data_IF_696796916525
#
_entry.id   IF_696796916525
#
_cell.length_a   1.000
_cell.length_b   1.000
_cell.length_c   1.000
_cell.angle_alpha   90.00
_cell.angle_beta   90.00
_cell.angle_gamma   90.00
#
_symmetry.space_group_name_H-M   'P 1'
#
loop_
_entity.id
_entity.type
_entity.pdbx_description
1 polymer ?
#
# COMPACT_ATOMS: atom_id res chain seq x y z
N UNK A 1 20.32 -3.03 8.09
CA UNK A 1 19.08 -1.92 9.21
C UNK A 1 18.65 -1.18 8.01
N UNK A 2 18.97 -0.65 7.35
CA UNK A 2 18.52 0.93 6.37
C UNK A 2 17.13 0.17 5.97
N UNK A 3 17.55 -0.75 5.43
CA UNK A 3 16.63 -1.56 4.11
C UNK A 3 15.05 -2.11 5.07
N UNK A 4 15.34 -2.51 5.88
CA UNK A 4 14.25 -3.01 7.30
C UNK A 4 13.87 -2.18 7.27
N UNK A 5 13.97 -1.11 7.96
CA UNK A 5 13.24 -0.06 8.40
C UNK A 5 12.76 0.88 7.23
N UNK A 6 13.12 1.29 6.31
CA UNK A 6 12.97 1.70 5.12
C UNK A 6 11.17 1.12 4.34
N UNK A 7 11.34 -0.15 4.52
CA UNK A 7 10.80 -0.57 4.25
C UNK A 7 9.18 -0.96 5.10
N UNK A 8 9.54 -0.74 6.61
CA UNK A 8 8.77 -0.94 7.43
C UNK A 8 7.96 0.32 7.47
N UNK A 9 8.50 1.44 7.72
CA UNK A 9 8.25 3.05 7.59
C UNK A 9 7.08 2.98 6.06
N UNK A 10 7.48 2.30 5.04
CA UNK A 10 6.83 2.79 3.67
C UNK A 10 6.07 2.04 4.11
N UNK A 11 5.65 0.72 4.56
CA UNK A 11 4.40 -0.22 4.46
C UNK A 11 3.11 0.52 5.95
N UNK A 12 3.98 1.09 6.46
CA UNK A 12 3.12 1.75 7.84
C UNK A 12 2.43 2.67 6.89
N UNK A 13 3.19 3.58 6.57
CA UNK A 13 2.27 5.17 5.37
C UNK A 13 1.17 4.45 4.39
N UNK A 14 2.19 3.56 3.67
CA UNK A 14 0.74 2.84 2.57
C UNK A 14 -0.48 2.57 3.51
N UNK A 15 -0.25 1.17 4.24
CA UNK A 15 -1.58 0.86 5.21
C UNK A 15 -2.34 1.97 6.00
N UNK A 16 -1.92 3.04 6.23
CA UNK A 16 -2.50 3.96 7.18
C UNK A 16 -3.86 4.81 6.76
N UNK A 17 -4.83 3.74 7.09
CA UNK A 17 -6.30 4.24 6.76
C UNK A 17 -6.88 3.08 5.30
N UNK A 18 -6.18 2.27 4.97
CA UNK A 18 -6.53 1.56 3.92
C UNK A 18 -8.00 0.35 4.00
N UNK A 19 -8.26 0.10 2.95
CA UNK A 19 -9.26 -0.91 3.06
C UNK A 19 -9.18 -2.50 3.92
N UNK A 20 -7.97 -2.61 3.70
CA UNK A 20 -7.48 -3.24 4.54
C UNK A 20 -7.54 -3.60 6.07
N UNK A 21 -6.91 -1.76 6.66
CA UNK A 21 -6.44 -1.30 8.11
C UNK A 21 -8.35 -1.62 8.31
N UNK A 22 -9.24 -0.86 7.64
CA UNK A 22 -10.60 -0.80 7.71
C UNK A 22 -11.38 -2.39 7.78
N UNK A 23 -11.00 -3.21 7.20
CA UNK A 23 -11.14 -4.86 6.87
C UNK A 23 -10.84 -5.49 8.60
N UNK A 24 -9.67 -5.15 9.11
CA UNK A 24 -9.21 -5.40 10.65
C UNK A 24 -9.98 -4.99 11.50
N UNK A 25 -10.32 -3.54 11.67
CA UNK A 25 -11.07 -2.99 12.36
C UNK A 25 -12.07 -3.44 12.19
N UNK A 26 -12.77 -3.82 11.88
CA UNK A 26 -14.22 -4.17 11.54
C UNK A 26 -14.46 -5.94 11.88
N UNK A 27 -13.02 -6.51 11.60
CA UNK A 27 -12.94 -7.98 12.71
C UNK A 27 -12.70 -7.29 13.98
N UNK A 28 -12.11 -6.63 14.18
CA UNK A 28 -11.14 -6.62 16.06
C UNK A 28 -13.08 -5.85 16.43
N UNK A 29 -13.71 -5.31 15.95
CA UNK A 29 -15.06 -5.24 16.47
C UNK A 29 -16.21 -6.66 16.76
N UNK A 30 -15.73 -7.56 15.96
CA UNK A 30 -16.68 -8.95 16.20
C UNK A 30 -15.90 -10.07 16.58
N UNK A 31 -14.40 -10.01 16.84
CA UNK A 31 -13.96 -11.33 17.25
C UNK A 31 -12.73 -10.82 18.27
N UNK A 32 -11.92 -11.46 18.99
CA UNK A 32 -11.00 -10.96 20.01
C UNK A 32 -9.87 -10.70 19.37
N UNK A 33 -9.27 -9.51 19.48
CA UNK A 33 -8.27 -8.86 18.57
C UNK A 33 -7.01 -9.42 18.67
N UNK A 34 -6.58 -10.22 19.78
CA UNK A 34 -5.77 -11.20 19.57
C UNK A 34 -5.57 -12.03 18.51
N UNK A 35 -6.83 -12.47 18.23
CA UNK A 35 -7.27 -13.78 16.87
C UNK A 35 -6.95 -13.05 15.69
N UNK A 36 -7.84 -11.75 15.89
CA UNK A 36 -7.63 -11.30 14.57
C UNK A 36 -6.18 -10.45 13.83
N UNK A 37 -5.45 -10.37 14.80
CA UNK A 37 -3.85 -10.09 14.77
C UNK A 37 -3.17 -10.98 14.20
N UNK A 38 -3.49 -12.11 14.64
CA UNK A 38 -2.57 -13.31 14.37
C UNK A 38 -2.97 -13.75 13.46
N UNK A 39 -4.05 -13.68 12.85
CA UNK A 39 -4.44 -13.91 11.32
C UNK A 39 -4.22 -13.01 10.36
N UNK A 40 -4.24 -11.88 10.64
CA UNK A 40 -3.61 -10.65 9.93
C UNK A 40 -1.89 -10.74 9.87
N UNK A 41 -1.28 -11.25 10.80
CA UNK A 41 -0.07 -11.44 10.43
C UNK A 41 0.44 -13.11 10.12
N UNK A 42 -0.11 -13.96 10.12
CA UNK A 42 -0.14 -15.19 9.25
C UNK A 42 -0.29 -14.37 6.96
N UNK A 43 -1.90 -14.23 6.94
CA UNK A 43 -2.03 -13.79 6.01
C UNK A 43 -1.02 -12.58 5.51
N UNK A 44 -0.40 -11.64 6.12
CA UNK A 44 0.89 -10.84 5.50
C UNK A 44 1.80 -11.17 5.68
N UNK A 45 2.06 -12.20 6.21
CA UNK A 45 3.30 -12.57 6.21
C UNK A 45 3.89 -13.83 4.84
N UNK A 46 2.67 -14.44 4.84
CA UNK A 46 3.04 -14.96 3.77
C UNK A 46 2.56 -14.78 2.49
N UNK A 47 1.16 -13.43 2.13
CA UNK A 47 1.28 -12.39 1.20
C UNK A 47 2.51 -11.68 0.69
N UNK A 48 3.60 -11.40 1.57
CA UNK A 48 4.58 -10.24 1.13
C UNK A 48 5.81 -11.32 1.18
N UNK A 49 5.89 -12.51 1.54
CA UNK A 49 6.69 -13.40 1.48
C UNK A 49 6.62 -13.47 -0.23
N UNK A 50 5.04 -14.27 -0.71
CA UNK A 50 4.93 -14.17 -2.18
C UNK A 50 5.63 -13.12 -2.81
N UNK A 51 5.19 -12.01 -2.71
CA UNK A 51 5.80 -10.74 -2.92
C UNK A 51 6.90 -10.24 -3.06
N UNK A 52 7.87 -10.74 -2.25
CA UNK A 52 9.36 -10.66 -1.83
C UNK A 52 10.29 -11.42 -3.15
N UNK A 53 9.02 -12.98 -3.22
CA UNK A 53 10.04 -13.86 -3.58
C UNK A 53 9.84 -13.41 -5.55
N UNK A 54 8.71 -12.98 -5.66
CA UNK A 54 8.29 -12.81 -6.98
C UNK A 54 9.39 -11.38 -7.39
N UNK A 55 9.13 -10.48 -6.89
CA UNK A 55 10.46 -9.43 -6.97
C UNK A 55 11.72 -10.03 -7.06
N UNK A 56 12.40 -10.54 -6.07
CA UNK A 56 13.34 -11.40 -6.24
C UNK A 56 13.65 -12.17 -7.52
N UNK A 57 13.02 -12.65 -7.75
CA UNK A 57 12.86 -13.95 -9.42
C UNK A 57 12.64 -12.54 -10.94
N UNK A 58 11.89 -11.79 -10.56
CA UNK A 58 11.84 -10.23 -11.42
C UNK A 58 12.81 -10.27 -11.95
N UNK A 59 14.48 -9.78 -10.82
CA UNK A 59 15.28 -9.07 -11.14
C UNK A 59 16.36 -10.17 -11.81
N UNK A 60 16.23 -11.87 -12.00
CA UNK A 60 16.68 -12.92 -12.76
C UNK A 60 16.86 -12.17 -14.02
N UNK A 61 15.55 -12.15 -14.33
CA UNK A 61 15.20 -11.79 -16.38
C UNK A 61 14.93 -10.31 -16.37
N UNK A 62 15.05 -9.59 -15.86
CA UNK A 62 14.76 -7.81 -16.24
C UNK A 62 16.26 -7.34 -15.35
N UNK A 63 16.79 -6.32 -16.26
CA UNK A 63 17.68 -5.52 -16.38
C UNK A 63 17.48 -4.57 -15.33
N UNK A 64 18.25 -4.12 -14.27
CA UNK A 64 18.01 -3.45 -12.85
C UNK A 64 17.61 -1.72 -13.53
N UNK A 65 18.52 -1.43 -14.63
CA UNK A 65 17.77 -0.07 -14.90
C UNK A 65 16.65 0.01 -15.33
N UNK A 66 15.79 -0.74 -15.43
CA UNK A 66 14.25 -1.37 -16.45
C UNK A 66 13.50 -1.46 -14.88
N UNK A 67 13.41 -2.14 -13.76
CA UNK A 67 13.39 -2.58 -12.61
C UNK A 67 13.12 -1.28 -11.91
N UNK A 68 14.34 0.01 -11.61
CA UNK A 68 14.45 1.20 -11.13
C UNK A 68 13.17 2.26 -11.55
N UNK A 69 13.13 2.18 -12.83
CA UNK A 69 12.42 3.19 -14.05
C UNK A 69 10.74 2.50 -13.85
N UNK A 70 10.96 1.39 -13.30
CA UNK A 70 9.44 0.43 -13.30
C UNK A 70 8.90 0.61 -11.67
N UNK A 71 9.60 0.78 -11.13
CA UNK A 71 9.53 0.71 -9.62
C UNK A 71 9.40 2.26 -9.50
N UNK A 72 9.88 3.54 -9.90
CA UNK A 72 9.44 4.45 -9.68
C UNK A 72 8.21 5.08 -10.27
N UNK A 73 7.92 4.52 -11.59
CA UNK A 73 6.56 4.95 -12.11
C UNK A 73 5.57 4.15 -11.23
N UNK A 74 5.70 3.43 -10.82
CA UNK A 74 4.26 2.47 -9.95
C UNK A 74 4.62 3.01 -8.73
N UNK A 75 5.19 3.88 -8.18
CA UNK A 75 5.09 4.33 -6.65
C UNK A 75 4.22 6.01 -7.44
N UNK A 76 4.84 6.42 -8.24
CA UNK A 76 3.33 7.37 -8.83
C UNK A 76 2.18 6.77 -8.72
N UNK A 77 2.30 6.18 -9.61
CA UNK A 77 0.83 5.25 -9.96
C UNK A 77 0.23 4.91 -8.61
N UNK A 78 0.54 4.16 -7.67
CA UNK A 78 -0.13 4.13 -6.41
C UNK A 78 -0.34 4.76 -5.56
N UNK A 79 0.13 6.36 -5.68
CA UNK A 79 0.10 7.30 -5.39
C UNK A 79 -1.27 7.88 -6.05
N UNK A 80 -1.37 8.17 -7.05
CA UNK A 80 -2.48 8.38 -7.90
C UNK A 80 -3.27 7.93 -7.19
N UNK A 81 -3.54 6.17 -7.15
CA UNK A 81 -4.38 5.09 -7.10
C UNK A 81 -5.02 5.42 -5.75
N UNK A 82 -4.15 6.02 -4.57
CA UNK A 82 -4.54 6.13 -3.19
C UNK A 82 -5.37 6.91 -3.11
N UNK A 83 -5.52 8.26 -3.84
CA UNK A 83 -6.36 9.18 -4.06
C UNK A 83 -8.08 8.89 -4.20
N UNK A 84 -7.42 7.77 -4.80
CA UNK A 84 -9.12 7.31 -5.68
C UNK A 84 -9.59 6.96 -4.26
N UNK A 85 -9.34 6.21 -3.31
CA UNK A 85 -10.24 5.19 -2.05
C UNK A 85 -10.77 4.00 -2.53
N UNK A 86 -10.13 2.99 -1.74
CA UNK A 86 -11.21 1.96 -1.54
C UNK A 86 -11.78 1.50 -0.55
N UNK A 87 -12.86 0.81 -0.99
CA UNK A 87 -14.26 0.29 0.14
C UNK A 87 -14.23 -1.16 -0.05
N UNK A 88 -13.74 -1.37 1.47
CA UNK A 88 -13.50 -3.29 1.09
C UNK A 88 -15.05 -3.69 2.36
N UNK A 89 -15.94 -4.28 2.03
CA UNK A 89 -16.86 -4.84 3.02
C UNK A 89 -16.63 -5.79 3.39
N UNK A 90 -17.21 -5.94 4.84
CA UNK A 90 -17.01 -6.80 5.49
C UNK A 90 -18.21 -7.80 5.86
N UNK A 91 -18.07 -8.39 5.00
CA UNK A 91 -18.99 -9.88 4.61
C UNK A 91 -18.82 -10.96 5.61
N UNK A 92 -19.06 -11.32 6.56
CA UNK A 92 -18.69 -12.45 7.79
C UNK A 92 -19.36 -13.60 7.21
N UNK A 93 -19.22 -14.57 6.63
CA UNK A 93 -19.98 -16.08 6.15
C UNK A 93 -19.97 -16.90 7.57
N UNK A 94 -21.11 -17.32 7.30
CA UNK A 94 -21.58 -18.01 9.03
C UNK A 94 -20.93 -19.49 8.69
N UNK A 95 -19.92 -19.63 8.41
CA UNK A 95 -19.42 -20.99 7.79
C UNK A 95 -19.19 -22.00 9.27
N UNK A 96 -19.21 -21.45 10.29
CA UNK A 96 -18.87 -22.34 11.25
C UNK A 96 -17.61 -22.81 11.31
N UNK A 97 -16.88 -21.83 10.98
CA UNK A 97 -15.24 -21.79 10.34
C UNK A 97 -14.41 -21.27 11.79
N UNK A 98 -13.08 -21.27 12.10
CA UNK A 98 -12.94 -20.97 13.23
C UNK A 98 -12.61 -18.65 12.76
N UNK A 99 -12.86 -18.31 13.81
CA UNK A 99 -12.28 -16.87 13.55
C UNK A 99 -11.32 -16.31 12.99
N UNK A 100 -10.09 -17.21 13.39
CA UNK A 100 -8.60 -16.98 12.81
C UNK A 100 -8.77 -17.39 11.50
N UNK A 101 -9.35 -18.12 10.76
CA UNK A 101 -9.13 -18.54 9.53
C UNK A 101 -10.13 -17.73 8.53
N UNK A 102 -11.22 -17.38 9.08
CA UNK A 102 -12.11 -16.10 8.46
C UNK A 102 -11.34 -15.07 8.26
N UNK A 103 -10.65 -14.27 8.95
CA UNK A 103 -9.65 -13.04 9.05
C UNK A 103 -8.75 -13.52 7.76
N UNK A 104 -7.68 -14.43 8.29
CA UNK A 104 -6.82 -14.85 7.85
C UNK A 104 -6.76 -14.89 5.99
N UNK A 105 -8.24 -15.40 5.75
CA UNK A 105 -8.08 -15.67 4.32
C UNK A 105 -8.95 -14.64 3.54
N UNK A 106 -9.56 -14.01 4.57
CA UNK A 106 -10.18 -12.79 4.22
C UNK A 106 -9.06 -11.46 3.59
N UNK A 107 -8.28 -11.62 5.18
CA UNK A 107 -7.02 -10.31 4.91
C UNK A 107 -6.22 -10.44 3.54
N UNK A 108 -6.08 -12.31 3.40
CA UNK A 108 -4.86 -12.55 2.21
C UNK A 108 -5.44 -11.92 1.19
N UNK A 109 -6.76 -12.07 0.43
CA UNK A 109 -7.45 -12.23 -0.52
C UNK A 109 -7.28 -10.79 -0.52
N UNK A 110 -7.99 -9.81 0.12
CA UNK A 110 -8.06 -8.24 0.12
C UNK A 110 -6.70 -7.90 0.02
N UNK A 111 -5.27 -8.55 0.29
CA UNK A 111 -4.02 -8.21 -0.12
C UNK A 111 -3.26 -8.49 -0.89
N UNK A 112 -3.96 -9.33 -1.93
CA UNK A 112 -3.74 -10.29 -3.29
C UNK A 112 -3.85 -9.13 -3.93
N UNK A 113 -3.33 -8.91 -4.73
CA UNK A 113 -2.91 -7.79 -6.11
C UNK A 113 -3.04 -6.42 -5.88
N UNK A 114 -2.59 -6.10 -4.62
CA UNK A 114 -3.09 -4.61 -4.09
C UNK A 114 -1.50 -3.83 -4.07
N UNK A 115 -1.93 -2.49 -4.00
CA UNK A 115 -0.96 -1.65 -3.78
C UNK A 115 0.42 -1.47 -3.02
N UNK A 116 -0.26 -2.31 -1.70
CA UNK A 116 0.88 -2.49 -0.72
C UNK A 116 1.77 -3.94 -0.97
N UNK A 117 1.35 -4.53 -1.82
CA UNK A 117 1.51 -6.26 -2.43
C UNK A 117 2.76 -5.62 -3.82
N UNK A 118 1.45 -5.22 -4.77
CA UNK A 118 2.72 -4.21 -5.51
C UNK A 118 4.23 -3.60 -5.16
N UNK A 119 4.28 -3.20 -3.89
CA UNK A 119 4.85 -1.80 -3.84
C UNK A 119 6.26 -3.14 -2.88
N UNK A 120 5.53 -4.16 -2.19
CA UNK A 120 6.51 -5.26 -1.84
C UNK A 120 7.32 -5.77 -2.80
N UNK A 121 6.81 -6.22 -4.12
CA UNK A 121 7.54 -6.18 -5.12
C UNK A 121 8.21 -5.73 -5.86
N UNK A 122 8.11 -4.57 -5.72
CA UNK A 122 9.12 -3.33 -6.18
C UNK A 122 10.13 -3.13 -5.32
N UNK A 123 10.36 -3.05 -3.79
CA UNK A 123 10.98 -2.97 -3.04
C UNK A 123 11.84 -3.83 -2.77
N UNK A 124 11.04 -5.31 -2.93
CA UNK A 124 12.29 -6.53 -3.22
C UNK A 124 12.90 -6.22 -4.16
N UNK A 125 12.60 -6.32 -5.50
CA UNK A 125 13.08 -6.09 -6.58
C UNK A 125 14.41 -5.32 -6.76
N UNK A 126 14.00 -4.04 -6.22
CA UNK A 126 15.27 -2.76 -5.91
C UNK A 126 16.01 -3.35 -4.99
N UNK A 127 15.73 -3.65 -3.93
CA UNK A 127 17.20 -4.22 -2.91
C UNK A 127 17.69 -5.18 -3.16
N UNK A 128 17.15 -6.36 -3.74
CA UNK A 128 17.26 -7.58 -3.73
C UNK A 128 17.92 -8.39 -2.49
N UNK A 129 17.35 -8.33 -1.81
CA UNK A 129 17.47 -8.33 -0.23
C UNK A 129 16.46 -9.16 0.03
N UNK A 130 15.90 -10.37 0.23
CA UNK A 130 14.78 -11.27 0.99
C UNK A 130 13.99 -11.00 2.10
N UNK A 131 14.96 -11.44 3.38
CA UNK A 131 14.91 -11.04 4.53
C UNK A 131 14.74 -9.63 5.15
N UNK A 132 15.30 -8.78 4.99
CA UNK A 132 14.97 -7.33 5.15
C UNK A 132 13.57 -6.51 4.71
N UNK A 133 14.06 -7.34 3.57
CA UNK A 133 12.62 -6.30 3.44
C UNK A 133 11.05 -7.41 3.51
N UNK A 134 10.90 -8.53 3.61
CA UNK A 134 9.83 -9.31 3.86
C UNK A 134 9.65 -8.99 4.95
N UNK A 135 10.60 -9.15 6.41
CA UNK A 135 10.61 -8.47 7.97
C UNK A 135 9.88 -6.90 7.97
N UNK A 136 10.55 -6.44 7.06
CA UNK A 136 10.38 -4.77 7.36
C UNK A 136 9.05 -4.63 6.92
N UNK A 137 8.24 -5.11 5.96
CA UNK A 137 7.11 -4.78 5.31
C UNK A 137 5.48 -5.56 6.76
N UNK A 138 6.20 -6.72 6.40
CA UNK A 138 5.22 -7.63 7.76
C UNK A 138 5.31 -6.90 8.78
N UNK A 139 5.99 -6.26 9.15
CA UNK A 139 6.50 -5.48 10.80
C UNK A 139 5.51 -4.41 10.55
N UNK A 140 5.82 -3.50 9.67
CA UNK A 140 5.41 -2.60 9.21
C UNK A 140 3.51 -2.54 8.54
N UNK A 141 3.17 -3.46 8.05
CA UNK A 141 2.01 -3.78 7.89
C UNK A 141 1.13 -4.21 9.30
N UNK A 142 2.03 -4.90 10.96
CA UNK A 142 1.76 -4.90 11.77
C UNK A 142 1.26 -4.22 12.69
N UNK A 143 1.92 -2.94 12.63
CA UNK A 143 1.89 -1.56 13.23
C UNK A 143 0.81 -0.98 12.49
N UNK A 144 0.95 -0.88 11.18
CA UNK A 144 -0.54 -0.02 10.82
C UNK A 144 -1.93 -0.81 11.42
N UNK A 145 -2.16 -1.97 10.98
CA UNK A 145 -3.13 -2.67 11.51
C UNK A 145 -3.52 -2.61 12.90
N UNK A 146 -2.07 -2.65 13.54
CA UNK A 146 -2.64 -2.31 15.45
C UNK A 146 -3.08 -0.94 15.85
N UNK A 147 -2.16 0.14 15.22
CA UNK A 147 -2.58 1.50 14.96
C UNK A 147 -4.37 1.81 14.65
N UNK A 148 -4.69 1.13 13.54
CA UNK A 148 -5.62 0.74 13.03
C UNK A 148 -6.86 0.17 14.15
N UNK A 149 -7.04 -0.80 14.70
CA UNK A 149 -7.46 -1.65 15.20
C UNK A 149 -7.62 -0.85 17.45
N UNK A 150 -6.65 -0.46 17.17
CA UNK A 150 -6.83 0.66 18.75
C UNK A 150 -7.72 1.55 19.10
N UNK A 151 -7.22 2.50 17.49
CA UNK A 151 -8.36 4.05 16.74
C UNK A 151 -9.57 3.33 16.72
N UNK A 152 -9.54 2.19 15.95
CA UNK A 152 -11.33 1.76 15.30
C UNK A 152 -11.83 1.50 17.16
N UNK A 153 -11.32 1.10 17.93
CA UNK A 153 -11.82 0.87 19.34
C UNK A 153 -11.57 1.83 20.74
N UNK A 154 -11.26 3.09 19.96
CA UNK A 154 -11.44 4.21 20.67
C UNK A 154 -12.13 5.48 20.34
N UNK A 155 -12.06 5.29 19.42
CA UNK A 155 -13.01 6.58 18.33
C UNK A 155 -14.02 5.84 17.65
N UNK A 156 -14.92 6.32 18.68
CA UNK A 156 -16.27 6.62 18.13
C UNK A 156 -16.57 7.76 17.07
N UNK A 157 -15.42 8.31 16.75
CA UNK A 157 -15.86 9.60 15.59
C UNK A 157 -14.50 10.24 14.64
N UNK A 158 -14.60 10.54 13.47
CA UNK A 158 -13.85 11.66 12.84
C UNK A 158 -12.39 11.37 12.33
N UNK A 159 -11.74 10.41 12.31
CA UNK A 159 -10.70 10.68 11.67
C UNK A 159 -10.84 11.40 10.07
N UNK A 160 -9.30 12.37 9.91
CA UNK A 160 -9.82 13.14 8.64
C UNK A 160 -9.07 12.56 7.39
N UNK A 161 -9.79 11.18 7.08
CA UNK A 161 -9.48 10.21 6.14
C UNK A 161 -9.04 10.64 4.97
N UNK A 162 -9.89 11.42 4.65
CA UNK A 162 -9.13 12.75 3.61
C UNK A 162 -7.61 13.22 3.30
N UNK A 163 -7.06 13.81 4.59
CA UNK A 163 -6.07 14.34 5.01
C UNK A 163 -4.90 13.15 5.03
N UNK A 164 -5.05 11.86 5.82
CA UNK A 164 -4.73 10.99 5.42
C UNK A 164 -4.24 10.32 4.36
N UNK A 165 -5.21 10.08 3.56
CA UNK A 165 -4.92 9.63 2.10
C UNK A 165 -4.21 10.43 1.12
N UNK A 166 -4.53 11.52 1.49
CA UNK A 166 -3.34 12.34 0.49
C UNK A 166 -2.19 12.68 0.98
N UNK A 167 -1.85 12.13 2.35
CA UNK A 167 -0.43 12.47 2.78
C UNK A 167 0.20 11.07 2.23
N UNK A 168 -0.39 10.12 2.54
CA UNK A 168 0.18 8.76 1.77
C UNK A 168 0.62 8.80 0.44
N UNK A 169 -0.91 9.53 -0.17
CA UNK A 169 -0.50 9.74 -2.29
C UNK A 169 0.76 10.30 -2.10
N UNK A 170 0.82 11.55 -1.66
CA UNK A 170 1.90 12.36 -1.63
C UNK A 170 3.25 11.82 -1.61
N UNK A 171 3.43 11.21 -0.25
CA UNK A 171 4.59 10.49 -0.04
C UNK A 171 5.01 9.11 -1.03
N UNK A 172 4.03 8.47 -1.65
CA UNK A 172 4.23 7.84 -2.90
C UNK A 172 4.84 8.49 -4.34
N UNK A 173 4.25 9.77 -4.69
CA UNK A 173 4.45 10.53 -5.44
C UNK A 173 5.48 11.42 -5.22
N UNK A 174 6.36 11.35 -3.88
CA UNK A 174 7.51 12.26 -3.87
C UNK A 174 8.39 11.06 -4.19
N UNK A 175 8.41 10.10 -3.33
CA UNK A 175 9.43 8.98 -3.55
C UNK A 175 9.36 8.52 -4.73
N UNK A 176 8.45 8.19 -5.40
CA UNK A 176 8.41 7.80 -7.17
C UNK A 176 8.94 8.85 -7.99
N UNK A 177 9.00 10.07 -7.82
CA UNK A 177 9.72 11.17 -8.61
C UNK A 177 11.29 11.15 -8.39
N UNK A 178 11.61 11.00 -6.86
CA UNK A 178 12.73 10.64 -6.75
C UNK A 178 13.65 9.97 -7.27
N UNK A 179 12.77 8.60 -7.26
CA UNK A 179 13.32 6.94 -7.70
C UNK A 179 13.74 7.64 -9.28
N UNK A 180 12.62 8.17 -10.00
CA UNK A 180 12.33 8.36 -11.30
C UNK A 180 13.81 9.37 -11.33
N UNK A 181 14.13 10.43 -11.04
CA UNK A 181 15.09 11.39 -11.37
C UNK A 181 16.78 10.47 -11.19
N UNK A 182 16.63 9.82 -9.88
CA UNK A 182 17.89 8.70 -9.61
C UNK A 182 17.93 8.03 -10.83
N UNK A 183 16.89 7.30 -11.06
CA UNK A 183 16.64 5.96 -12.25
C UNK A 183 16.93 6.44 -13.48
N UNK A 184 17.08 7.81 -14.14
CA UNK A 184 16.88 8.24 -15.18
C UNK A 184 18.37 9.28 -15.47
N UNK A 185 18.81 9.46 -16.86
CA UNK A 185 20.27 9.99 -17.14
C UNK A 185 19.95 11.40 -16.91
N UNK A 186 20.70 12.53 -16.21
CA UNK A 186 20.49 14.05 -16.19
C UNK A 186 20.80 14.54 -17.40
N UNK A 187 20.40 14.19 -18.37
CA UNK A 187 20.38 15.14 -19.72
C UNK A 187 18.65 14.60 -20.24
N UNK A 188 18.39 13.74 -19.38
CA UNK A 188 16.44 13.30 -19.59
C UNK A 188 15.75 14.74 -19.24
N UNK A 189 16.03 15.07 -17.81
CA UNK A 189 15.23 16.21 -17.16
C UNK A 189 15.69 17.87 -17.75
N UNK A 190 15.27 17.39 -19.23
CA UNK A 190 15.44 19.09 -19.58
C UNK A 190 14.03 20.10 -19.23
N UNK A 191 13.96 21.00 -19.36
CA UNK A 191 12.87 22.29 -18.70
C UNK A 191 11.80 21.36 -19.45
N UNK A 192 11.70 21.33 -20.72
CA UNK A 192 10.22 20.73 -21.12
C UNK A 192 10.01 19.53 -20.82
N UNK A 193 10.73 18.77 -20.58
CA UNK A 193 10.16 17.74 -19.69
C UNK A 193 9.95 17.54 -18.60
N UNK A 194 10.04 18.47 -17.58
CA UNK A 194 10.16 18.92 -16.52
C UNK A 194 8.43 19.71 -16.78
N UNK A 195 8.43 20.09 -17.39
CA UNK A 195 6.96 20.97 -17.08
C UNK A 195 6.01 20.24 -17.69
N UNK A 196 6.63 19.02 -18.97
CA UNK A 196 5.70 18.61 -19.12
C UNK A 196 5.05 17.51 -18.02
N UNK A 197 5.86 16.70 -16.95
CA UNK A 197 5.59 15.88 -16.33
C UNK A 197 4.95 16.64 -15.18
N UNK A 198 5.32 17.31 -14.95
CA UNK A 198 4.39 18.75 -13.87
C UNK A 198 2.98 18.61 -14.19
N UNK A 199 2.90 18.99 -15.31
CA UNK A 199 1.08 19.38 -15.70
C UNK A 199 0.81 17.80 -16.23
N UNK A 200 1.34 17.15 -16.84
CA UNK A 200 0.61 15.83 -17.02
C UNK A 200 0.24 15.39 -15.47
N UNK A 201 1.07 15.43 -14.31
CA UNK A 201 1.30 15.27 -12.79
C UNK A 201 -0.20 15.68 -12.14
N UNK A 202 -0.36 17.24 -12.73
CA UNK A 202 -1.46 17.55 -12.01
C UNK A 202 -2.99 17.60 -13.24
N UNK A 203 -2.20 17.59 -14.19
CA UNK A 203 -3.85 16.70 -14.68
C UNK A 203 -4.35 15.77 -14.38
N UNK A 204 -3.36 14.74 -13.94
CA UNK A 204 -4.01 13.56 -13.51
C UNK A 204 -4.78 13.87 -12.24
N UNK A 205 -4.18 14.02 -11.44
CA UNK A 205 -4.76 15.05 -10.16
C UNK A 205 -5.94 15.24 -10.00
N UNK A 206 -6.16 16.16 -11.10
CA UNK A 206 -7.37 17.24 -11.40
C UNK A 206 -8.39 16.06 -11.73
N UNK A 207 -8.10 15.53 -12.60
CA UNK A 207 -9.04 14.51 -13.41
C UNK A 207 -9.56 13.53 -12.14
N UNK A 208 -8.88 12.67 -11.67
CA UNK A 208 -9.14 11.55 -10.28
C UNK A 208 -9.95 12.28 -9.22
N UNK A 209 -9.78 13.88 -8.97
CA UNK A 209 -10.34 14.35 -8.11
C UNK A 209 -11.95 15.21 -8.21
N UNK A 210 -11.70 15.48 -9.72
CA UNK A 210 -13.09 15.38 -10.12
C UNK A 210 -14.02 14.04 -10.74
N UNK A 211 -13.19 12.88 -10.78
CA UNK A 211 -13.95 11.76 -10.76
C UNK A 211 -14.95 11.56 -9.18
N UNK A 212 -13.92 11.49 -8.33
CA UNK A 212 -14.30 11.11 -6.94
C UNK A 212 -15.39 12.38 -6.65
N UNK A 213 -15.42 13.86 -7.20
CA UNK A 213 -16.65 14.64 -6.28
C UNK A 213 -17.88 14.18 -7.35
N UNK A 214 -17.81 13.71 -8.91
CA UNK A 214 -19.01 13.18 -9.42
C UNK A 214 -19.53 11.56 -8.93
N UNK A 215 -19.24 10.55 -8.39
CA UNK A 215 -19.11 9.73 -7.80
C UNK A 215 -20.06 10.09 -6.54
N UNK A 216 -19.84 11.11 -5.59
CA UNK A 216 -20.31 11.28 -4.28
C UNK A 216 -21.50 12.09 -4.61
N UNK A 217 -21.42 12.84 -5.48
CA UNK A 217 -22.89 13.43 -6.16
C UNK A 217 -23.91 12.41 -6.66
N UNK A 218 -23.47 11.26 -7.53
CA UNK A 218 -24.25 10.45 -7.64
C UNK A 218 -24.94 9.44 -6.58
N UNK A 219 -24.39 9.60 -5.51
CA UNK A 219 -24.78 8.82 -4.49
C UNK A 219 -25.19 9.39 -3.27
N UNK A 220 -25.88 10.33 -3.31
CA UNK A 220 -26.29 11.99 -2.17
C UNK A 220 -28.00 11.96 -2.97
#
# INVERSE_FOLDING_TARGET
MSVFIGSMIFVVLAEMFDKTQLLAMCFAARYRWQTVMWAVFVATAANHLLAVLAGSLLTTFIPMSYVNITAAVSFIIFGLWTIRGDTVSCETDNSGRSPFWIVAIAFFIAECGDKTQLATVVLAARYNEILPVWLGTTVGMMIANAIGIVIGNLAGRRLPEKAITWFAALAFIAYGAYSLWEATPRSFWQPPVVIGALAALAGAIGLIVRMNRKDRIAAS
#
